data_IF_941652613758
#
_entry.id   IF_941652613758
#
_cell.length_a   1.000
_cell.length_b   1.000
_cell.length_c   1.000
_cell.angle_alpha   90.00
_cell.angle_beta   90.00
_cell.angle_gamma   90.00
#
_symmetry.space_group_name_H-M   'P 1'
#
loop_
_entity.id
_entity.type
_entity.pdbx_description
1 polymer ?
#
# COMPACT_ATOMS: atom_id res chain seq x y z
N UNK A 1 17.30 9.00 11.12
CA UNK A 1 15.96 8.12 10.95
C UNK A 1 15.25 8.98 12.12
N UNK A 2 14.03 9.14 12.17
CA UNK A 2 13.15 9.37 13.20
C UNK A 2 12.95 8.49 13.81
N UNK A 3 12.63 8.52 15.47
CA UNK A 3 11.89 7.68 16.06
C UNK A 3 10.39 6.93 15.68
N UNK A 4 9.91 7.63 14.94
CA UNK A 4 8.56 7.63 14.27
C UNK A 4 8.63 6.51 13.09
N UNK A 5 10.13 6.40 12.30
CA UNK A 5 9.99 5.84 10.63
C UNK A 5 10.64 4.51 11.58
N UNK A 6 11.17 4.42 12.52
CA UNK A 6 11.90 2.89 13.21
C UNK A 6 10.46 2.38 13.93
N UNK A 7 9.65 2.98 14.48
CA UNK A 7 8.38 2.25 14.74
C UNK A 7 7.30 1.78 13.66
N UNK A 8 7.34 2.11 12.59
CA UNK A 8 6.34 1.88 11.90
C UNK A 8 7.21 0.81 10.95
N UNK A 9 8.66 0.71 10.68
CA UNK A 9 9.38 -0.13 9.98
C UNK A 9 9.10 -1.86 11.24
N UNK A 10 9.25 -1.39 12.51
CA UNK A 10 8.74 -2.27 13.24
C UNK A 10 7.44 -2.60 13.26
N UNK A 11 6.69 -2.29 13.10
CA UNK A 11 4.87 -2.40 13.13
C UNK A 11 4.82 -3.29 11.50
N UNK A 12 5.22 -2.56 10.84
CA UNK A 12 5.35 -3.35 9.36
C UNK A 12 5.72 -4.88 9.48
N UNK A 13 6.84 -4.85 9.90
CA UNK A 13 7.67 -6.43 9.77
C UNK A 13 6.65 -7.21 10.76
N UNK A 14 6.35 -6.90 12.43
CA UNK A 14 5.35 -7.84 13.05
C UNK A 14 4.12 -8.47 12.44
N UNK A 15 3.62 -7.14 11.61
CA UNK A 15 2.40 -7.72 10.32
C UNK A 15 2.71 -8.47 9.34
N UNK A 16 3.90 -8.23 8.86
CA UNK A 16 4.08 -8.95 7.88
C UNK A 16 4.18 -10.66 8.10
N UNK A 17 4.51 -10.69 9.34
CA UNK A 17 4.66 -11.89 10.10
C UNK A 17 3.33 -12.36 11.05
N UNK A 18 2.36 -11.63 10.27
CA UNK A 18 1.08 -12.47 10.83
C UNK A 18 0.64 -11.99 11.83
N UNK A 19 1.60 -10.93 12.97
CA UNK A 19 1.75 -10.85 14.48
C UNK A 19 1.12 -9.64 14.16
N UNK A 20 -0.27 -8.53 14.99
CA UNK A 20 -0.22 -7.94 15.54
C UNK A 20 0.32 -6.95 15.95
N UNK A 21 1.09 -5.82 15.32
CA UNK A 21 2.18 -5.03 16.28
C UNK A 21 1.53 -4.47 17.56
N UNK A 22 1.91 -4.87 19.25
CA UNK A 22 1.51 -4.00 19.99
C UNK A 22 2.49 -2.98 20.65
N UNK A 23 2.46 -2.10 21.04
CA UNK A 23 2.99 -1.54 21.81
C UNK A 23 4.48 -1.97 22.81
N UNK A 24 3.78 -3.18 23.38
CA UNK A 24 4.89 -3.83 23.99
C UNK A 24 6.09 -4.64 22.95
N UNK A 25 5.57 -5.01 21.96
CA UNK A 25 6.14 -5.63 20.96
C UNK A 25 7.06 -4.95 19.95
N UNK A 26 6.71 -3.39 19.91
CA UNK A 26 6.89 -2.75 19.18
C UNK A 26 8.15 -2.10 19.98
N UNK A 27 8.28 -1.90 21.14
CA UNK A 27 9.25 -1.33 22.05
C UNK A 27 10.28 -2.07 22.22
N UNK A 28 9.81 -3.69 22.19
CA UNK A 28 10.80 -4.69 22.37
C UNK A 28 11.86 -4.92 20.89
N UNK A 29 11.82 -4.58 19.86
CA UNK A 29 11.68 -4.69 18.44
C UNK A 29 13.10 -3.28 18.21
N UNK A 30 12.00 -1.74 18.83
CA UNK A 30 12.83 -0.96 18.75
C UNK A 30 14.82 -0.84 19.43
N UNK A 31 15.58 -0.35 18.65
CA UNK A 31 17.18 -0.13 18.76
C UNK A 31 16.86 0.75 19.96
N UNK A 32 16.59 2.10 19.29
CA UNK A 32 16.27 3.05 20.07
C UNK A 32 15.22 3.21 20.92
N UNK A 33 15.65 3.96 22.27
CA UNK A 33 14.78 3.86 23.02
C UNK A 33 13.46 5.15 23.04
N UNK A 34 12.30 5.19 22.36
CA UNK A 34 11.13 6.26 21.67
C UNK A 34 10.45 6.27 23.02
N UNK A 35 10.28 7.63 23.22
CA UNK A 35 8.90 7.68 24.89
C UNK A 35 7.67 6.68 24.30
N UNK A 36 6.90 6.41 25.60
CA UNK A 36 5.86 5.45 25.42
C UNK A 36 4.63 6.05 24.09
N UNK A 37 4.76 7.84 24.76
CA UNK A 37 3.45 8.24 24.15
C UNK A 37 3.84 8.41 22.33
N UNK A 38 4.94 8.36 22.14
CA UNK A 38 5.34 8.18 20.69
C UNK A 38 5.24 7.04 20.25
N UNK A 39 5.05 6.09 21.05
CA UNK A 39 5.16 4.58 20.43
C UNK A 39 3.40 4.32 19.99
N UNK A 40 2.52 4.80 21.06
CA UNK A 40 0.89 5.12 20.88
C UNK A 40 0.82 5.25 20.08
N UNK A 41 1.12 7.05 19.96
CA UNK A 41 0.33 7.78 18.77
C UNK A 41 -0.03 7.30 17.37
N UNK A 42 1.94 7.13 17.16
CA UNK A 42 1.92 6.06 15.75
C UNK A 42 1.37 5.12 15.57
N UNK A 43 0.82 4.16 16.42
CA UNK A 43 0.55 3.50 16.06
C UNK A 43 -1.10 3.14 16.26
N UNK A 44 -1.68 4.42 16.94
CA UNK A 44 -3.18 4.24 17.04
C UNK A 44 -3.38 4.78 15.26
N UNK A 45 -2.55 5.87 14.66
CA UNK A 45 -2.99 5.94 13.51
C UNK A 45 -1.86 4.98 12.27
N UNK A 46 -1.37 3.78 12.60
CA UNK A 46 -0.32 3.21 11.90
C UNK A 46 -1.46 2.18 10.87
N UNK A 47 -1.12 2.43 9.61
CA UNK A 47 -1.62 1.76 8.91
C UNK A 47 -0.76 0.43 8.15
N UNK A 48 -0.79 -0.68 7.32
CA UNK A 48 -0.26 -1.39 7.26
C UNK A 48 0.47 -0.97 6.12
N UNK A 49 1.50 -1.21 5.84
CA UNK A 49 2.26 -0.97 4.40
C UNK A 49 3.52 -1.90 4.23
N UNK A 50 3.33 -3.07 3.79
CA UNK A 50 4.00 -4.27 3.51
C UNK A 50 5.62 -4.17 3.12
N UNK A 51 5.63 -2.55 2.38
CA UNK A 51 6.86 -2.69 1.46
C UNK A 51 7.86 -1.27 2.69
N UNK A 52 7.00 -1.14 3.62
CA UNK A 52 7.90 0.02 4.44
C UNK A 52 8.69 -0.79 5.90
N UNK A 53 9.43 -2.01 5.59
CA UNK A 53 10.12 -2.48 6.37
C UNK A 53 11.58 -2.34 6.54
N UNK A 54 12.33 -1.22 6.18
CA UNK A 54 13.88 -1.16 6.30
C UNK A 54 14.01 0.37 6.33
N UNK A 55 14.53 0.89 6.83
CA UNK A 55 15.60 1.91 6.29
C UNK A 55 15.62 2.45 5.26
N UNK A 56 15.40 3.05 4.71
CA UNK A 56 16.07 3.71 3.15
C UNK A 56 17.36 3.99 3.67
N UNK A 57 18.43 3.70 3.80
CA UNK A 57 19.65 4.21 4.17
C UNK A 57 20.72 3.85 2.97
N UNK A 58 20.68 4.92 2.25
CA UNK A 58 22.14 5.42 1.37
C UNK A 58 23.12 5.10 2.04
N UNK A 59 23.76 3.89 2.64
CA UNK A 59 25.48 3.97 2.80
C UNK A 59 25.38 2.91 3.00
N UNK A 60 26.28 2.08 2.01
CA UNK A 60 27.30 0.92 1.96
C UNK A 60 27.00 -0.33 2.72
N UNK A 61 26.22 -0.81 2.07
CA UNK A 61 26.83 -2.87 2.32
C UNK A 61 27.60 -2.66 0.89
N UNK A 62 29.12 -3.36 1.25
CA UNK A 62 29.50 -4.71 0.43
C UNK A 62 28.32 -5.65 0.28
N UNK A 63 28.02 -5.63 -1.40
CA UNK A 63 27.24 -6.78 -2.06
C UNK A 63 28.07 -7.75 -2.21
N UNK A 64 28.38 -8.36 -1.08
CA UNK A 64 28.62 -9.52 -1.95
C UNK A 64 27.07 -10.23 -3.09
N UNK A 65 27.28 -9.48 -3.96
CA UNK A 65 26.02 -9.82 -4.97
C UNK A 65 26.28 -11.44 -5.92
N UNK A 66 25.48 -11.80 -5.10
CA UNK A 66 25.25 -13.33 -6.46
C UNK A 66 24.12 -13.94 -6.02
N UNK A 67 23.31 -14.41 -6.53
CA UNK A 67 22.30 -15.30 -7.34
C UNK A 67 20.68 -15.24 -6.14
N UNK A 68 20.30 -15.03 -5.47
CA UNK A 68 18.49 -14.92 -4.77
C UNK A 68 18.59 -14.09 -5.75
N UNK A 69 18.22 -12.48 -5.93
CA UNK A 69 17.25 -11.95 -6.54
C UNK A 69 17.07 -11.70 -8.05
N UNK A 70 17.70 -12.20 -8.82
CA UNK A 70 17.52 -12.51 -10.33
C UNK A 70 16.37 -13.69 -10.42
N UNK A 71 16.54 -14.64 -9.92
CA UNK A 71 15.12 -15.37 -10.19
C UNK A 71 14.05 -15.20 -9.78
N UNK A 72 13.37 -14.79 -8.55
CA UNK A 72 12.56 -14.12 -8.49
C UNK A 72 11.89 -12.86 -9.49
N UNK A 73 12.82 -11.81 -10.32
CA UNK A 73 12.47 -10.75 -11.12
C UNK A 73 11.76 -11.94 -12.13
N UNK A 74 12.52 -13.24 -12.42
CA UNK A 74 12.38 -13.59 -14.26
C UNK A 74 11.18 -14.32 -13.51
N UNK A 75 10.99 -14.94 -12.59
CA UNK A 75 9.64 -15.95 -12.33
C UNK A 75 8.93 -14.93 -12.50
N UNK A 76 8.65 -13.72 -11.22
CA UNK A 76 7.54 -12.80 -11.99
C UNK A 76 7.45 -12.10 -13.72
N UNK A 77 8.52 -12.17 -14.16
CA UNK A 77 8.21 -12.11 -15.31
C UNK A 77 7.22 -12.75 -16.08
N UNK A 78 7.77 -14.14 -16.22
CA UNK A 78 7.88 -15.15 -16.84
C UNK A 78 5.52 -15.25 -16.52
N UNK A 79 5.31 -15.14 -15.39
CA UNK A 79 3.79 -15.43 -14.27
C UNK A 79 3.29 -13.88 -15.77
N UNK A 80 4.22 -12.88 -15.03
CA UNK A 80 3.32 -11.35 -15.89
C UNK A 80 3.28 -12.02 -17.81
N UNK A 81 4.03 -12.68 -17.91
CA UNK A 81 4.03 -12.61 -19.52
C UNK A 81 3.10 -13.83 -19.89
N UNK A 82 2.56 -15.12 -19.01
CA UNK A 82 1.82 -15.97 -18.92
C UNK A 82 0.22 -15.14 -19.38
N UNK A 83 -0.03 -14.16 -19.43
CA UNK A 83 -0.34 -13.26 -19.40
C UNK A 83 -1.98 -13.14 -19.13
N UNK A 84 -2.26 -14.38 -18.24
CA UNK A 84 -3.93 -14.46 -17.71
C UNK A 84 -3.98 -13.90 -16.46
N UNK A 85 -2.61 -13.35 -15.92
CA UNK A 85 -2.83 -12.40 -15.01
C UNK A 85 -3.31 -11.07 -15.60
N UNK A 86 -2.45 -10.74 -16.31
CA UNK A 86 -2.35 -9.58 -17.23
C UNK A 86 -3.83 -9.27 -18.16
N UNK A 87 -4.72 -10.69 -18.36
CA UNK A 87 -6.18 -10.32 -18.83
C UNK A 87 -6.83 -10.21 -17.39
N UNK A 88 -6.87 -10.40 -17.14
CA UNK A 88 -7.68 -10.72 -15.32
C UNK A 88 -7.57 -9.36 -15.09
N UNK A 89 -6.69 -8.62 -14.93
CA UNK A 89 -6.33 -7.54 -13.94
C UNK A 89 -7.08 -6.70 -15.18
N UNK A 90 -6.65 -6.41 -16.59
CA UNK A 90 -7.40 -5.60 -17.67
C UNK A 90 -8.99 -5.79 -17.56
N UNK A 91 -9.32 -7.12 -18.05
CA UNK A 91 -11.01 -7.36 -17.56
C UNK A 91 -11.84 -6.56 -16.61
N UNK A 92 -10.99 -6.58 -15.16
CA UNK A 92 -11.80 -6.46 -13.91
C UNK A 92 -11.47 -4.37 -13.96
N UNK A 93 -10.46 -4.30 -14.40
CA UNK A 93 -10.29 -2.73 -15.29
C UNK A 93 -11.27 -2.06 -15.78
N UNK A 94 -11.31 -2.99 -16.91
CA UNK A 94 -12.55 -2.34 -18.19
C UNK A 94 -13.72 -2.32 -17.90
N UNK A 95 -14.70 -3.23 -16.79
CA UNK A 95 -15.57 -3.33 -16.17
C UNK A 95 -15.96 -2.44 -15.12
N UNK A 96 -14.94 -1.93 -14.25
CA UNK A 96 -14.86 -1.18 -13.18
C UNK A 96 -15.14 0.73 -14.20
N UNK A 97 -13.88 0.85 -14.77
CA UNK A 97 -14.64 1.72 -15.88
C UNK A 97 -15.36 2.04 -16.86
N UNK A 98 -16.01 0.36 -17.53
CA UNK A 98 -17.44 1.38 -17.90
C UNK A 98 -18.66 0.94 -16.84
N UNK A 99 -18.42 0.69 -15.54
CA UNK A 99 -19.45 1.38 -14.53
C UNK A 99 -19.48 2.53 -14.43
N UNK A 100 -18.07 2.99 -13.81
CA UNK A 100 -17.94 4.65 -13.23
C UNK A 100 -18.90 5.54 -14.45
N UNK A 101 -18.10 5.27 -16.49
CA UNK A 101 -18.50 5.97 -17.01
C UNK A 101 -20.01 5.73 -17.07
N UNK A 102 -20.79 4.89 -16.66
CA UNK A 102 -22.63 5.13 -16.86
C UNK A 102 -23.02 5.59 -15.53
N UNK A 103 -22.02 5.40 -14.36
CA UNK A 103 -22.55 6.45 -13.37
C UNK A 103 -22.79 7.93 -13.67
N UNK A 104 -21.68 8.23 -14.26
CA UNK A 104 -21.10 9.65 -14.36
C UNK A 104 -22.66 10.07 -15.71
N UNK A 105 -22.60 9.27 -16.92
CA UNK A 105 -23.70 9.50 -17.46
C UNK A 105 -25.06 9.55 -17.35
N UNK A 106 -25.32 9.25 -16.47
CA UNK A 106 -26.58 9.05 -15.88
C UNK A 106 -26.69 10.46 -14.89
N UNK A 107 -25.97 10.35 -13.72
CA UNK A 107 -25.54 11.80 -13.20
C UNK A 107 -25.41 12.90 -14.02
N UNK A 108 -25.13 12.93 -15.08
CA UNK A 108 -24.64 14.19 -16.16
C UNK A 108 -26.41 14.27 -16.55
N UNK A 109 -27.04 13.79 -16.83
CA UNK A 109 -28.59 13.58 -17.33
C UNK A 109 -29.03 14.00 -16.22
N UNK A 110 -29.62 13.58 -15.02
CA UNK A 110 -30.20 14.38 -14.16
C UNK A 110 -29.67 15.91 -13.78
N UNK A 111 -28.04 16.25 -13.65
CA UNK A 111 -27.84 17.35 -13.62
C UNK A 111 -28.81 17.97 -14.86
N UNK A 112 -28.66 17.63 -15.68
CA UNK A 112 -29.52 18.17 -16.72
C UNK A 112 -30.71 18.48 -17.13
N UNK A 113 -31.37 17.49 -16.77
CA UNK A 113 -33.04 17.57 -15.79
C UNK A 113 -33.45 18.25 -15.17
N UNK A 114 -32.57 18.48 -14.35
CA UNK A 114 -33.23 19.33 -13.21
C UNK A 114 -32.47 20.60 -13.60
N UNK A 115 -31.72 21.03 -14.11
CA UNK A 115 -31.45 22.10 -14.61
C UNK A 115 -32.73 23.06 -15.34
N UNK A 116 -32.87 22.16 -16.67
CA UNK A 116 -34.41 22.32 -17.09
C UNK A 116 -35.54 22.45 -16.20
N UNK A 117 -35.58 22.00 -15.23
CA UNK A 117 -37.05 22.06 -14.36
C UNK A 117 -36.90 23.20 -13.49
N UNK A 118 -35.57 23.75 -13.39
CA UNK A 118 -35.25 25.29 -12.94
C UNK A 118 -35.32 26.40 -13.75
N UNK A 119 -35.13 26.28 -15.10
CA UNK A 119 -35.49 27.16 -15.65
C UNK A 119 -36.90 27.37 -16.56
N UNK A 120 -37.56 26.82 -16.46
CA UNK A 120 -38.91 26.61 -16.96
C UNK A 120 -40.34 26.94 -15.62
N UNK A 121 -39.92 27.08 -14.85
CA UNK A 121 -40.29 27.36 -13.33
C UNK A 121 -40.19 29.15 -13.51
#
# INVERSE_FOLDING_TARGET
>A
MTDIDEILICANQLANAGTKPTVALVKAKLTQRAPLATVINTLKNWQHQPDFIAPTSNAKQDVNDDLSTKNTSELLESLLENGVIKKVIQQSLAIELAELKKELAEMKLLINNLGEQLTKK
#
